data_IF_841386785634
#
_entry.id   IF_841386785634
#
_cell.length_a   1.000
_cell.length_b   1.000
_cell.length_c   1.000
_cell.angle_alpha   90.00
_cell.angle_beta   90.00
_cell.angle_gamma   90.00
#
_symmetry.space_group_name_H-M   'P 1'
#
loop_
_entity.id
_entity.type
_entity.pdbx_description
1 polymer ?
#
# COMPACT_ATOMS: atom_id res chain seq x y z
N UNK A 1 31.16 -7.92 0.15
CA UNK A 1 30.25 -8.75 -0.42
C UNK A 1 28.81 -8.94 0.11
N UNK A 2 28.09 -8.01 -0.26
CA UNK A 2 26.72 -8.52 0.10
C UNK A 2 25.89 -8.62 -1.10
N UNK A 3 25.93 -9.50 -2.29
CA UNK A 3 25.09 -9.11 -3.22
C UNK A 3 23.88 -9.90 -2.72
N UNK A 4 22.65 -8.70 -3.17
CA UNK A 4 21.78 -8.70 -3.27
C UNK A 4 20.78 -8.12 -4.12
N UNK A 5 20.93 -8.47 -6.22
CA UNK A 5 19.93 -8.27 -6.72
C UNK A 5 18.41 -8.10 -5.88
N UNK A 6 17.98 -6.99 -5.64
CA UNK A 6 16.76 -6.32 -5.20
C UNK A 6 16.06 -5.97 -6.71
N UNK A 7 15.57 -7.05 -7.00
CA UNK A 7 14.35 -6.41 -8.45
C UNK A 7 13.41 -6.75 -7.55
N UNK A 8 13.22 -5.72 -6.63
CA UNK A 8 11.85 -5.07 -6.04
C UNK A 8 11.45 -3.73 -5.85
N UNK A 9 10.31 -3.44 -6.27
CA UNK A 9 9.67 -2.52 -6.09
C UNK A 9 10.29 -1.28 -5.27
N UNK A 10 11.09 -0.33 -5.34
CA UNK A 10 11.06 0.96 -4.83
C UNK A 10 10.28 1.72 -3.81
N UNK A 11 8.95 1.04 -4.28
CA UNK A 11 7.19 1.87 -3.42
C UNK A 11 6.98 0.89 -2.73
N UNK A 12 6.81 0.42 -1.33
CA UNK A 12 5.87 -0.41 -1.01
C UNK A 12 4.83 -0.01 -0.34
N UNK A 13 3.85 -0.53 -0.21
CA UNK A 13 2.23 -0.45 0.16
C UNK A 13 2.36 -1.32 1.14
N UNK A 14 2.35 -1.30 2.94
CA UNK A 14 1.98 -1.56 4.13
C UNK A 14 0.58 -2.02 4.10
N UNK A 15 0.15 -3.01 4.06
CA UNK A 15 -1.42 -3.16 4.36
C UNK A 15 -1.45 -3.63 5.59
N UNK A 16 -2.27 -2.71 6.56
CA UNK A 16 -2.97 -3.28 7.72
C UNK A 16 -3.47 -4.40 8.06
N UNK A 17 -2.72 -5.57 8.82
CA UNK A 17 -4.23 -6.60 8.76
C UNK A 17 -4.51 -7.03 10.26
N UNK A 18 -4.41 -5.63 11.10
CA UNK A 18 -5.38 -5.59 12.06
C UNK A 18 -6.81 -6.39 12.15
N UNK A 19 -7.16 -6.86 13.45
CA UNK A 19 -8.80 -7.25 13.51
C UNK A 19 -9.97 -6.05 12.92
N UNK A 20 -10.03 -4.90 12.93
CA UNK A 20 -10.90 -3.84 12.42
C UNK A 20 -10.29 -3.32 10.56
N UNK A 21 -9.00 -3.37 10.26
CA UNK A 21 -8.66 -3.63 9.20
C UNK A 21 -9.35 -4.88 7.92
N UNK A 22 -9.40 -5.97 8.67
CA UNK A 22 -9.47 -7.28 8.15
C UNK A 22 -11.09 -7.40 7.72
N UNK A 23 -11.71 -6.69 9.05
CA UNK A 23 -13.21 -6.92 9.04
C UNK A 23 -13.68 -5.79 7.89
N UNK A 24 -13.16 -4.37 7.39
CA UNK A 24 -13.50 -3.42 6.61
C UNK A 24 -12.69 -3.35 5.25
N UNK A 25 -11.67 -4.40 5.06
CA UNK A 25 -11.18 -4.50 3.63
C UNK A 25 -11.80 -5.02 2.88
N UNK A 26 -11.72 -4.23 1.72
CA UNK A 26 -12.37 -4.24 0.41
C UNK A 26 -11.09 -5.09 -0.64
N UNK A 27 -11.49 -4.91 -1.59
CA UNK A 27 -10.94 -5.25 -2.75
C UNK A 27 -9.63 -3.58 -3.76
N UNK A 28 -10.30 -2.65 -3.31
CA UNK A 28 -9.96 -1.38 -3.86
C UNK A 28 -8.47 -2.20 -4.09
N UNK A 29 -7.23 -2.05 -3.13
CA UNK A 29 -6.53 -2.25 -3.30
C UNK A 29 -5.64 -2.67 -4.92
N UNK A 30 -6.36 -4.19 -4.72
CA UNK A 30 -6.00 -4.84 -5.49
C UNK A 30 -6.65 -4.78 -6.95
N UNK A 31 -7.74 -3.87 -7.17
CA UNK A 31 -8.67 -3.09 -8.38
C UNK A 31 -7.63 -2.05 -8.65
N UNK A 32 -6.93 -1.06 -7.98
CA UNK A 32 -6.35 0.34 -8.70
C UNK A 32 -5.29 -0.66 -8.87
N UNK A 33 -3.77 -1.92 -8.56
CA UNK A 33 -3.01 -2.26 -8.53
C UNK A 33 -3.08 -2.81 -10.27
N UNK A 34 -4.61 -3.71 -10.41
CA UNK A 34 -5.01 -4.15 -11.57
C UNK A 34 -5.26 -3.48 -13.12
N UNK A 35 -5.73 -2.14 -12.58
CA UNK A 35 -6.54 -0.83 -13.26
C UNK A 35 -5.15 0.15 -14.10
N UNK A 36 -3.90 0.44 -12.77
CA UNK A 36 -2.94 1.08 -13.30
C UNK A 36 -1.39 0.20 -13.88
N UNK A 37 -1.52 -1.59 -13.54
CA UNK A 37 -0.70 -1.96 -13.75
C UNK A 37 0.27 -2.38 -12.90
N UNK A 38 0.34 -1.33 -11.98
CA UNK A 38 1.10 -1.68 -10.89
C UNK A 38 1.56 -2.49 -10.32
N UNK A 39 1.33 -3.90 -10.68
CA UNK A 39 2.37 -5.51 -10.34
C UNK A 39 4.05 -5.42 -9.93
N UNK A 40 4.53 -5.02 -10.92
CA UNK A 40 5.84 -4.77 -11.49
C UNK A 40 6.61 -3.09 -11.04
N UNK A 41 5.92 -2.41 -10.13
CA UNK A 41 6.17 -1.55 -9.54
C UNK A 41 5.73 -0.99 -7.99
N UNK A 42 5.09 -2.16 -7.76
CA UNK A 42 4.94 -1.60 -6.02
C UNK A 42 4.54 -2.74 -5.70
N UNK A 43 5.26 -3.17 -4.22
CA UNK A 43 5.29 -4.45 -3.58
C UNK A 43 4.40 -4.29 -2.58
N UNK A 44 3.63 -5.39 -1.72
CA UNK A 44 2.18 -4.82 -0.97
C UNK A 44 2.74 -5.87 -0.02
N UNK A 45 3.25 -5.46 1.22
CA UNK A 45 3.51 -6.25 2.43
C UNK A 45 2.29 -6.13 3.59
N UNK A 46 2.19 -7.53 4.43
CA UNK A 46 1.41 -7.32 5.40
C UNK A 46 1.91 -6.72 6.32
N UNK A 47 1.03 -6.14 6.87
CA UNK A 47 1.74 -5.64 8.97
C UNK A 47 0.61 -5.81 9.91
N UNK A 48 1.20 -6.23 10.79
CA UNK A 48 0.15 -6.33 12.01
C UNK A 48 -0.41 -4.88 12.37
N UNK A 49 -1.47 -4.75 13.29
CA UNK A 49 -2.00 -3.68 13.80
C UNK A 49 -1.42 -2.24 14.00
N UNK A 50 -1.87 -0.97 12.84
CA UNK A 50 -1.23 -0.04 13.21
C UNK A 50 -1.71 1.19 14.36
N UNK A 51 -2.14 0.71 15.21
CA UNK A 51 -3.45 1.37 15.99
C UNK A 51 -4.48 2.19 15.41
N UNK A 52 -4.34 2.80 14.34
CA UNK A 52 -5.31 3.74 13.52
C UNK A 52 -6.71 3.20 13.21
N UNK A 53 -6.86 2.40 13.93
CA UNK A 53 -8.40 1.88 13.48
C UNK A 53 -9.52 2.46 12.96
N UNK A 54 -9.58 4.01 13.54
CA UNK A 54 -10.79 4.93 12.97
C UNK A 54 -10.69 5.60 11.41
N UNK A 55 -9.21 4.65 11.02
CA UNK A 55 -9.04 5.22 9.39
C UNK A 55 -9.17 3.88 8.83
N UNK A 56 -9.53 2.72 9.60
CA UNK A 56 -9.61 1.49 8.74
C UNK A 56 -10.24 1.28 7.58
N UNK A 57 -9.78 1.17 6.78
CA UNK A 57 -8.43 -0.34 5.81
C UNK A 57 -7.22 1.24 6.07
N UNK A 58 -6.25 0.99 6.76
CA UNK A 58 -5.35 1.53 7.13
C UNK A 58 -4.14 0.74 6.19
N UNK A 59 -3.11 1.83 5.33
CA UNK A 59 -2.18 1.56 4.45
C UNK A 59 -1.31 2.66 4.71
N UNK A 60 0.47 2.55 4.49
CA UNK A 60 1.05 2.93 4.42
C UNK A 60 2.11 2.72 3.01
N UNK A 61 2.24 4.13 3.03
CA UNK A 61 3.61 4.09 1.57
C UNK A 61 4.56 4.76 2.13
N UNK A 62 5.66 3.75 1.92
CA UNK A 62 7.34 3.75 2.07
C UNK A 62 7.69 4.00 0.36
N UNK A 63 8.80 4.85 0.40
CA UNK A 63 9.30 5.52 0.92
C UNK A 63 8.46 7.05 1.78
N UNK A 64 8.00 7.53 1.18
CA UNK A 64 6.97 8.52 1.44
C UNK A 64 6.69 8.74 2.86
N UNK A 65 6.95 7.83 3.82
CA UNK A 65 6.10 7.53 5.31
C UNK A 65 4.82 8.27 5.17
N UNK A 66 3.87 7.91 4.18
CA UNK A 66 3.03 8.33 4.28
C UNK A 66 1.68 6.87 4.64
N UNK A 67 0.99 7.93 5.96
CA UNK A 67 -0.69 6.75 6.67
C UNK A 67 -1.46 7.20 5.98
N UNK A 68 -2.66 6.43 5.36
CA UNK A 68 -3.73 6.94 4.74
C UNK A 68 -4.42 5.28 4.56
N UNK A 69 -6.12 5.79 4.65
CA UNK A 69 -7.12 4.80 4.65
C UNK A 69 -7.42 4.36 2.91
N UNK A 70 -7.65 3.29 2.63
CA UNK A 70 -8.57 3.02 1.40
C UNK A 70 -8.86 3.71 0.72
N UNK A 71 -9.77 4.54 0.88
CA UNK A 71 -10.35 5.20 0.34
C UNK A 71 -9.94 6.27 -0.19
N UNK A 72 -8.31 6.69 0.07
CA UNK A 72 -7.47 7.75 -0.37
C UNK A 72 -6.61 7.05 -1.05
N UNK A 73 -6.97 6.20 -1.40
CA UNK A 73 -5.71 5.46 -2.76
C UNK A 73 -5.88 5.97 -3.73
N UNK A 74 -6.83 6.21 -4.59
CA UNK A 74 -7.00 6.84 -5.70
C UNK A 74 -5.80 8.41 -6.17
N UNK A 75 -5.77 8.84 -4.89
CA UNK A 75 -5.40 9.96 -4.91
C UNK A 75 -3.87 9.92 -4.64
N UNK A 76 -3.79 9.02 -3.65
CA UNK A 76 -2.13 8.43 -3.29
C UNK A 76 -1.20 8.10 -4.51
N UNK A 77 -1.82 6.86 -5.60
CA UNK A 77 -1.38 6.59 -6.37
C UNK A 77 -0.75 7.61 -7.47
N UNK A 78 -1.94 8.59 -8.20
CA UNK A 78 -2.00 9.54 -8.77
C UNK A 78 -0.49 10.50 -8.84
N UNK A 79 -0.32 10.65 -6.87
CA UNK A 79 0.60 11.70 -6.53
C UNK A 79 1.85 10.67 -6.35
N UNK A 80 1.74 10.10 -6.25
CA UNK A 80 2.94 9.52 -5.45
C UNK A 80 3.87 8.54 -6.36
N UNK A 81 2.75 7.66 -7.51
CA UNK A 81 3.06 6.42 -7.68
C UNK A 81 3.47 6.88 -9.14
N UNK A 82 1.88 6.99 -10.19
CA UNK A 82 2.13 7.56 -11.23
C UNK A 82 3.52 8.45 -11.60
N UNK A 83 3.54 8.16 -13.04
CA UNK A 83 4.82 9.52 -13.80
C UNK A 83 4.05 10.90 -13.85
N UNK A 84 4.26 11.82 -13.83
CA UNK A 84 4.16 13.00 -13.93
C UNK A 84 3.80 13.00 -15.26
#
# INVERSE_FOLDING_TARGET
>A
MENREETGSDIIIYQCVGQNCRKKKGKLLENYIKKYRLKDRIDIEKMDCSDRCTNAPVLHLHPNDLWFSEKDLGSVIKKFILPK
#
